data_IF_563526071467
#
_entry.id   IF_563526071467
#
_cell.length_a   1.000
_cell.length_b   1.000
_cell.length_c   1.000
_cell.angle_alpha   90.00
_cell.angle_beta   90.00
_cell.angle_gamma   90.00
#
_symmetry.space_group_name_H-M   'P 1'
#
loop_
_entity.id
_entity.type
_entity.pdbx_description
1 polymer ?
#
# COMPACT_ATOMS: atom_id res chain seq x y z
N UNK A 1 -33.43 -19.55 -26.01
CA UNK A 1 -32.00 -19.10 -26.50
C UNK A 1 -31.26 -17.81 -25.24
N UNK A 2 -31.90 -18.52 -24.21
CA UNK A 2 -31.58 -17.71 -22.92
C UNK A 2 -31.35 -18.64 -21.56
N UNK A 3 -30.79 -19.50 -22.35
CA UNK A 3 -30.25 -21.07 -21.02
C UNK A 3 -28.11 -20.92 -21.47
N UNK A 4 -27.40 -20.59 -22.15
CA UNK A 4 -26.11 -20.72 -22.38
C UNK A 4 -25.29 -19.14 -21.11
N UNK A 5 -25.63 -18.32 -20.93
CA UNK A 5 -25.16 -17.19 -19.84
C UNK A 5 -24.46 -17.96 -18.97
N UNK A 6 -25.09 -19.09 -18.05
CA UNK A 6 -24.63 -19.44 -16.78
C UNK A 6 -23.36 -20.25 -17.24
N UNK A 7 -22.78 -20.74 -18.33
CA UNK A 7 -21.19 -21.51 -18.31
C UNK A 7 -20.10 -21.18 -18.35
N UNK A 8 -20.38 -19.19 -18.45
CA UNK A 8 -18.73 -18.91 -17.81
C UNK A 8 -18.48 -18.51 -16.22
N UNK A 9 -19.72 -18.55 -15.65
CA UNK A 9 -19.98 -17.86 -14.05
C UNK A 9 -19.71 -19.13 -12.86
N UNK A 10 -19.88 -20.50 -13.54
CA UNK A 10 -19.75 -21.45 -13.12
C UNK A 10 -18.07 -22.24 -13.15
N UNK A 11 -17.53 -22.16 -14.05
CA UNK A 11 -16.48 -22.67 -14.69
C UNK A 11 -15.18 -22.07 -14.05
N UNK A 12 -14.79 -21.11 -13.14
CA UNK A 12 -13.87 -20.27 -12.72
C UNK A 12 -14.24 -20.38 -11.38
N UNK A 13 -14.82 -21.03 -10.99
CA UNK A 13 -15.16 -21.50 -9.33
C UNK A 13 -14.20 -21.51 -8.58
N UNK A 14 -13.20 -20.89 -7.97
CA UNK A 14 -11.87 -20.98 -7.39
C UNK A 14 -12.00 -21.47 -5.95
N UNK A 15 -13.32 -22.11 -5.79
CA UNK A 15 -13.46 -23.05 -4.29
C UNK A 15 -13.07 -24.09 -4.23
N UNK A 16 -11.97 -24.31 -5.06
CA UNK A 16 -10.81 -25.49 -4.56
C UNK A 16 -9.87 -24.66 -4.45
N UNK A 17 -9.25 -23.33 -4.05
CA UNK A 17 -7.92 -23.05 -4.34
C UNK A 17 -7.49 -22.35 -2.78
N UNK A 18 -6.30 -23.14 -2.65
CA UNK A 18 -5.63 -22.30 -1.26
C UNK A 18 -5.09 -21.12 -1.49
N UNK A 19 -5.57 -20.10 -0.83
CA UNK A 19 -4.61 -18.67 -0.95
C UNK A 19 -4.20 -18.90 0.38
N UNK A 20 -3.01 -18.04 0.12
CA UNK A 20 -1.69 -17.57 1.06
C UNK A 20 -1.17 -16.12 0.75
N UNK A 21 -1.11 -15.78 1.81
CA UNK A 21 -0.04 -14.06 2.03
C UNK A 21 1.35 -14.34 0.48
N UNK A 22 1.21 -13.16 0.15
CA UNK A 22 2.38 -13.20 -0.89
C UNK A 22 3.51 -13.01 -0.23
N UNK A 23 3.84 -13.31 1.34
CA UNK A 23 5.17 -13.43 1.92
C UNK A 23 5.02 -15.19 1.79
N UNK A 24 4.18 -15.38 2.37
CA UNK A 24 4.07 -17.01 2.21
C UNK A 24 4.70 -17.71 1.31
N UNK A 25 4.18 -17.22 -0.05
CA UNK A 25 4.30 -17.84 -1.55
C UNK A 25 5.67 -17.47 -1.69
N UNK A 26 6.35 -15.85 -1.42
CA UNK A 26 7.07 -16.21 -1.52
C UNK A 26 8.66 -16.69 -1.23
N UNK A 27 8.23 -17.00 -0.34
CA UNK A 27 8.95 -18.41 0.85
C UNK A 27 9.02 -19.63 -0.12
N UNK A 28 7.63 -20.50 -0.35
CA UNK A 28 7.20 -21.18 -1.05
C UNK A 28 8.11 -21.42 -2.77
N UNK A 29 8.28 -20.43 -3.07
CA UNK A 29 8.73 -19.94 -4.64
C UNK A 29 9.83 -19.89 -4.24
N UNK A 30 10.81 -19.79 -3.97
CA UNK A 30 12.26 -19.29 -3.63
C UNK A 30 12.60 -18.27 -4.60
N UNK A 31 13.77 -18.38 -4.59
CA UNK A 31 14.53 -17.79 -5.74
C UNK A 31 14.50 -17.98 -7.11
N UNK A 32 14.17 -17.39 -7.94
CA UNK A 32 13.78 -18.34 -9.67
C UNK A 32 15.06 -18.48 -10.28
N UNK A 33 15.53 -19.21 -10.99
CA UNK A 33 16.63 -19.48 -11.63
C UNK A 33 16.60 -18.84 -12.80
N UNK A 34 15.42 -18.05 -13.30
CA UNK A 34 15.40 -17.21 -14.43
C UNK A 34 14.01 -16.47 -14.48
N UNK A 35 13.98 -15.22 -14.97
CA UNK A 35 12.45 -14.22 -15.03
C UNK A 35 12.96 -13.83 -16.45
N UNK A 36 11.43 -14.20 -16.81
CA UNK A 36 11.30 -13.06 -18.24
C UNK A 36 9.78 -12.01 -17.56
N UNK A 37 10.09 -11.04 -17.71
CA UNK A 37 9.11 -9.97 -17.57
C UNK A 37 9.12 -9.29 -18.47
N UNK A 38 7.89 -8.26 -18.66
CA UNK A 38 6.92 -7.54 -19.29
C UNK A 38 6.50 -6.39 -18.18
N UNK A 39 7.20 -5.21 -18.07
CA UNK A 39 6.86 -4.15 -17.62
C UNK A 39 6.27 -3.08 -17.73
N UNK A 40 5.08 -2.40 -17.34
CA UNK A 40 4.73 -1.16 -17.74
C UNK A 40 3.92 -1.05 -19.06
N UNK A 41 3.09 -2.26 -19.32
CA UNK A 41 2.25 -2.15 -20.64
C UNK A 41 0.89 -1.82 -21.07
N UNK A 42 1.02 -0.04 -21.63
CA UNK A 42 -0.13 0.43 -21.36
C UNK A 42 -0.77 0.24 -22.25
N UNK A 43 -2.41 0.11 -22.12
CA UNK A 43 -3.55 -0.19 -22.45
C UNK A 43 -4.61 0.81 -22.00
N UNK A 44 -5.95 0.79 -22.50
CA UNK A 44 -7.28 0.93 -22.16
C UNK A 44 -8.24 -0.11 -21.78
N UNK A 45 -8.92 0.28 -20.95
CA UNK A 45 -10.02 -0.72 -20.44
C UNK A 45 -10.91 0.03 -19.83
N UNK A 46 -12.74 -0.15 -20.02
CA UNK A 46 -13.29 0.09 -19.02
C UNK A 46 -13.49 -0.57 -17.90
N UNK A 47 -12.44 -0.53 -17.02
CA UNK A 47 -11.73 -1.76 -16.15
C UNK A 47 -11.79 -0.72 -14.79
N UNK A 48 -12.34 -1.24 -13.53
CA UNK A 48 -12.54 -0.62 -12.22
C UNK A 48 -13.47 0.42 -12.21
N UNK A 49 -13.72 1.37 -10.84
CA UNK A 49 -13.73 2.63 -10.47
C UNK A 49 -13.09 3.74 -11.08
N UNK A 50 -13.28 4.58 -11.47
CA UNK A 50 -11.96 5.90 -11.26
C UNK A 50 -12.29 6.50 -9.88
N UNK A 51 -10.89 7.28 -9.69
CA UNK A 51 -10.68 8.07 -8.41
C UNK A 51 -12.43 9.22 -8.06
N UNK A 52 -13.56 8.92 -8.98
CA UNK A 52 -15.13 9.69 -8.66
C UNK A 52 -15.81 8.57 -8.29
N UNK A 53 -15.47 7.16 -8.40
CA UNK A 53 -16.29 5.92 -8.36
C UNK A 53 -17.27 5.76 -9.84
N UNK A 54 -16.88 6.34 -10.48
CA UNK A 54 -17.49 5.89 -11.65
C UNK A 54 -17.21 4.70 -12.98
N UNK A 55 -18.17 3.70 -12.78
CA UNK A 55 -17.97 2.50 -13.70
C UNK A 55 -18.06 2.78 -14.90
N UNK A 56 -17.15 1.75 -15.73
CA UNK A 56 -17.32 1.07 -17.36
C UNK A 56 -16.67 2.70 -18.33
N UNK A 57 -15.87 3.31 -17.61
CA UNK A 57 -15.63 4.61 -18.22
C UNK A 57 -13.71 4.04 -18.68
N UNK A 58 -13.13 4.09 -19.46
CA UNK A 58 -12.15 3.76 -20.41
C UNK A 58 -10.64 4.47 -19.84
N UNK A 59 -10.29 3.90 -19.15
CA UNK A 59 -9.19 4.25 -18.37
C UNK A 59 -7.97 3.70 -18.92
N UNK A 60 -6.39 4.22 -18.51
CA UNK A 60 -5.26 3.86 -18.93
C UNK A 60 -5.14 2.69 -17.60
N UNK A 61 -4.59 1.57 -18.23
CA UNK A 61 -4.09 0.13 -17.59
C UNK A 61 -3.09 0.30 -17.61
N UNK A 62 -2.15 -0.13 -16.82
CA UNK A 62 -0.43 -0.33 -16.63
C UNK A 62 -0.61 -1.80 -16.27
N UNK A 63 -0.33 -2.87 -17.12
CA UNK A 63 0.21 -4.44 -17.03
C UNK A 63 1.92 -5.00 -16.88
N UNK A 64 1.50 -5.22 -15.75
CA UNK A 64 3.13 -6.04 -15.49
C UNK A 64 3.32 -7.44 -15.52
N UNK A 65 3.66 -8.15 -15.99
CA UNK A 65 4.19 -10.16 -16.29
C UNK A 65 5.36 -10.49 -15.96
N UNK A 66 5.41 -10.73 -14.85
CA UNK A 66 6.80 -12.08 -14.57
C UNK A 66 6.86 -13.47 -14.27
N UNK A 67 7.53 -14.22 -15.26
CA UNK A 67 7.41 -15.52 -15.02
C UNK A 67 8.91 -15.83 -15.10
N UNK A 68 8.44 -16.58 -13.52
CA UNK A 68 9.91 -17.26 -13.03
C UNK A 68 9.77 -18.88 -13.77
N UNK A 69 10.98 -18.98 -14.13
CA UNK A 69 10.82 -20.69 -14.52
C UNK A 69 11.91 -21.53 -14.26
N UNK A 70 11.11 -22.28 -14.16
CA UNK A 70 12.23 -23.74 -13.23
C UNK A 70 13.29 -23.93 -13.77
N UNK A 71 13.89 -23.43 -14.79
CA UNK A 71 15.29 -24.30 -15.27
C UNK A 71 15.97 -22.74 -16.04
N UNK A 72 17.00 -22.50 -15.93
CA UNK A 72 17.42 -21.41 -16.19
C UNK A 72 17.69 -21.75 -17.75
N UNK A 73 18.02 -20.05 -18.94
CA UNK A 73 18.30 -20.51 -19.97
C UNK A 73 19.36 -20.94 -20.28
N UNK A 74 19.98 -22.28 -20.89
CA UNK A 74 20.94 -23.17 -21.46
C UNK A 74 21.39 -23.39 -22.86
N UNK A 75 20.36 -22.99 -23.81
CA UNK A 75 20.31 -23.33 -24.85
C UNK A 75 20.29 -21.68 -25.68
N UNK A 76 19.30 -20.86 -25.19
CA UNK A 76 19.34 -19.57 -26.47
C UNK A 76 20.29 -18.07 -25.77
N UNK A 77 20.91 -18.76 -24.78
CA UNK A 77 22.14 -17.83 -24.20
C UNK A 77 23.56 -17.93 -24.78
N UNK A 78 23.34 -18.95 -25.99
CA UNK A 78 24.88 -19.28 -26.26
C UNK A 78 25.57 -19.41 -27.42
N UNK A 79 23.96 -19.50 -28.44
CA UNK A 79 23.67 -18.98 -29.47
C UNK A 79 23.10 -17.56 -30.41
N UNK A 80 22.33 -17.11 -29.36
CA UNK A 80 21.48 -15.81 -29.83
C UNK A 80 20.91 -16.47 -30.89
N UNK A 81 19.76 -17.92 -30.35
CA UNK A 81 19.12 -18.57 -31.52
C UNK A 81 17.75 -18.90 -30.67
N UNK A 82 16.72 -18.20 -30.87
CA UNK A 82 15.50 -18.71 -30.68
C UNK A 82 14.86 -20.13 -30.22
N UNK A 83 15.85 -20.99 -29.06
CA UNK A 83 15.04 -22.07 -29.15
C UNK A 83 13.75 -22.55 -28.72
N UNK A 84 13.39 -23.55 -28.98
CA UNK A 84 12.13 -23.79 -28.61
C UNK A 84 11.85 -23.88 -27.60
N UNK A 85 12.62 -23.95 -26.55
CA UNK A 85 12.21 -24.06 -25.00
C UNK A 85 12.43 -22.32 -24.36
N UNK A 86 11.97 -21.53 -25.40
CA UNK A 86 12.54 -20.20 -25.15
C UNK A 86 10.97 -19.18 -24.80
N UNK A 87 10.05 -18.83 -24.00
CA UNK A 87 9.07 -18.10 -23.69
C UNK A 87 9.36 -16.43 -24.63
N UNK A 88 9.06 -16.19 -25.98
CA UNK A 88 9.28 -14.86 -26.46
C UNK A 88 8.32 -13.76 -25.97
N UNK A 89 8.97 -13.14 -25.21
CA UNK A 89 8.47 -12.07 -24.72
C UNK A 89 7.13 -11.18 -25.75
N UNK A 90 6.86 -11.49 -26.87
CA UNK A 90 6.13 -10.95 -27.90
C UNK A 90 4.95 -11.67 -27.78
N UNK A 91 4.98 -13.35 -27.11
CA UNK A 91 3.89 -13.78 -26.48
C UNK A 91 3.38 -13.49 -25.90
N UNK A 92 3.94 -13.60 -24.66
CA UNK A 92 3.55 -12.62 -23.63
C UNK A 92 2.67 -11.29 -23.76
N UNK A 93 3.49 -10.11 -24.21
CA UNK A 93 3.01 -9.38 -24.86
C UNK A 93 1.42 -9.43 -25.55
N UNK A 94 1.27 -10.44 -26.59
CA UNK A 94 0.60 -10.57 -27.61
C UNK A 94 -0.85 -11.20 -26.24
N UNK A 95 -0.39 -12.12 -25.64
CA UNK A 95 -1.32 -12.51 -24.76
C UNK A 95 -2.10 -12.21 -23.65
N UNK A 96 -1.10 -10.76 -22.84
CA UNK A 96 -1.76 -9.44 -22.07
C UNK A 96 -2.87 -8.63 -23.26
N UNK A 97 -2.20 -8.35 -24.69
CA UNK A 97 -3.36 -7.46 -25.73
C UNK A 97 -4.59 -8.09 -25.96
N UNK A 98 -4.67 -9.18 -25.78
CA UNK A 98 -5.81 -10.37 -26.51
C UNK A 98 -6.60 -10.53 -25.61
N UNK A 99 -6.37 -11.05 -23.96
CA UNK A 99 -6.76 -10.47 -22.51
C UNK A 99 -7.71 -9.82 -22.32
N UNK A 100 -7.24 -8.30 -22.30
CA UNK A 100 -7.38 -7.31 -22.36
C UNK A 100 -8.80 -6.96 -23.21
N UNK A 101 -8.67 -7.13 -24.95
CA UNK A 101 -9.60 -7.00 -25.62
C UNK A 101 -10.35 -8.26 -25.38
N UNK A 102 -10.44 -9.07 -25.08
CA UNK A 102 -11.51 -10.47 -24.66
C UNK A 102 -12.49 -9.54 -23.20
N UNK A 103 -12.06 -9.20 -22.79
CA UNK A 103 -12.29 -8.46 -21.24
C UNK A 103 -12.85 -7.51 -21.76
N UNK A 104 -12.60 -6.45 -22.31
CA UNK A 104 -13.68 -5.14 -22.94
C UNK A 104 -14.42 -5.73 -23.63
N UNK A 105 -14.63 -6.39 -24.77
CA UNK A 105 -15.10 -7.02 -25.49
C UNK A 105 -16.59 -7.92 -24.43
N UNK A 106 -15.97 -8.40 -23.50
CA UNK A 106 -17.12 -9.20 -23.01
C UNK A 106 -18.19 -8.21 -22.06
N UNK A 107 -17.13 -7.49 -21.37
CA UNK A 107 -17.79 -6.10 -20.68
C UNK A 107 -18.62 -5.29 -21.31
N UNK A 108 -18.48 -4.99 -22.47
CA UNK A 108 -19.39 -4.14 -23.66
C UNK A 108 -20.56 -4.88 -24.22
N UNK A 109 -20.65 -6.42 -24.67
CA UNK A 109 -21.43 -6.89 -24.91
C UNK A 109 -22.36 -7.80 -24.22
N UNK A 110 -21.69 -8.75 -22.84
CA UNK A 110 -22.46 -9.36 -21.86
C UNK A 110 -22.61 -8.90 -20.84
N UNK A 111 -22.41 -7.50 -20.20
CA UNK A 111 -22.67 -6.66 -19.81
C UNK A 111 -21.52 -7.12 -18.53
N UNK A 112 -20.75 -7.70 -18.33
CA UNK A 112 -19.42 -7.95 -17.30
C UNK A 112 -19.40 -7.35 -16.38
N UNK A 113 -19.29 -7.51 -15.25
CA UNK A 113 -18.73 -6.57 -14.51
C UNK A 113 -17.43 -5.74 -14.54
N UNK A 114 -16.97 -4.55 -14.45
CA UNK A 114 -16.18 -4.06 -14.90
C UNK A 114 -14.87 -4.07 -13.77
N UNK A 115 -14.89 -5.09 -12.96
CA UNK A 115 -14.36 -4.70 -11.69
C UNK A 115 -12.66 -5.42 -12.26
N UNK A 116 -11.58 -5.05 -11.29
CA UNK A 116 -10.19 -5.41 -11.37
C UNK A 116 -10.43 -6.75 -11.35
N UNK A 117 -10.79 -7.48 -10.76
CA UNK A 117 -10.92 -9.05 -10.38
C UNK A 117 -10.64 -10.06 -11.49
N UNK A 118 -12.05 -9.38 -12.61
CA UNK A 118 -12.68 -9.90 -13.72
C UNK A 118 -11.44 -9.81 -14.15
N UNK A 119 -10.83 -8.35 -14.68
CA UNK A 119 -10.20 -8.52 -15.70
C UNK A 119 -8.62 -9.23 -15.16
N UNK A 120 -7.97 -9.03 -13.90
CA UNK A 120 -7.56 -9.88 -13.78
C UNK A 120 -7.54 -11.49 -13.70
N UNK A 121 -8.39 -12.04 -13.85
CA UNK A 121 -8.80 -13.31 -14.53
C UNK A 121 -8.90 -13.53 -15.31
N UNK A 122 -9.27 -12.64 -16.40
CA UNK A 122 -9.22 -12.60 -17.99
C UNK A 122 -7.30 -12.70 -18.17
N UNK A 123 -6.69 -11.77 -17.49
CA UNK A 123 -4.77 -11.95 -17.72
C UNK A 123 -4.73 -13.30 -17.12
N UNK A 124 -4.91 -14.11 -16.00
CA UNK A 124 -4.34 -15.12 -15.15
C UNK A 124 -4.87 -16.16 -16.35
N UNK A 125 -6.04 -16.42 -16.93
CA UNK A 125 -6.73 -17.93 -18.13
C UNK A 125 -5.60 -17.44 -19.40
N UNK A 126 -5.52 -16.30 -19.58
CA UNK A 126 -4.28 -16.25 -20.89
C UNK A 126 -2.95 -16.47 -20.90
N UNK A 127 -2.73 -17.29 -19.64
CA UNK A 127 -2.03 -17.86 -19.68
C UNK A 127 -1.94 -19.16 -19.31
N UNK A 128 -2.64 -20.00 -18.89
CA UNK A 128 -3.05 -20.92 -18.91
C UNK A 128 -4.11 -22.09 -19.67
N UNK A 129 -4.90 -21.42 -20.72
CA UNK A 129 -5.42 -22.04 -21.60
C UNK A 129 -4.89 -23.26 -22.45
N UNK A 130 -4.76 -24.56 -22.53
CA UNK A 130 -3.97 -25.19 -23.52
C UNK A 130 -4.62 -24.59 -25.01
N UNK A 131 -4.02 -24.95 -26.26
CA UNK A 131 -4.74 -25.36 -27.69
C UNK A 131 -4.71 -24.48 -28.35
N UNK A 132 -4.94 -22.75 -27.85
CA UNK A 132 -5.43 -22.06 -28.36
C UNK A 132 -3.87 -20.92 -28.67
N UNK A 133 -3.49 -20.55 -30.27
CA UNK A 133 -2.84 -20.26 -30.58
C UNK A 133 -2.08 -18.59 -29.66
N UNK A 134 -2.96 -18.17 -29.59
CA UNK A 134 -2.83 -16.71 -28.73
C UNK A 134 -2.89 -16.71 -27.30
N UNK A 135 -3.07 -18.05 -26.53
CA UNK A 135 -2.81 -18.42 -24.87
C UNK A 135 -1.37 -19.18 -24.71
N UNK A 136 -0.47 -18.48 -23.80
CA UNK A 136 0.36 -19.31 -23.08
C UNK A 136 0.26 -20.14 -22.19
N UNK A 137 0.64 -21.36 -22.64
CA UNK A 137 0.75 -22.59 -21.79
C UNK A 137 1.74 -22.74 -20.75
N UNK A 138 1.29 -21.94 -19.94
CA UNK A 138 2.57 -21.76 -18.67
C UNK A 138 2.59 -22.94 -17.62
N UNK A 139 1.72 -24.09 -18.12
CA UNK A 139 1.55 -25.41 -16.76
C UNK A 139 2.53 -26.46 -17.37
N UNK A 140 3.05 -27.35 -16.36
CA UNK A 140 3.73 -28.57 -16.23
C UNK A 140 4.94 -27.59 -15.75
N UNK A 141 6.21 -27.98 -16.72
CA UNK A 141 7.38 -28.08 -16.55
C UNK A 141 8.17 -26.87 -16.79
N UNK A 142 7.47 -25.74 -17.27
CA UNK A 142 7.86 -24.01 -17.74
C UNK A 142 8.33 -23.05 -17.07
N UNK A 143 7.00 -23.18 -16.30
CA UNK A 143 7.37 -21.98 -15.45
C UNK A 143 7.16 -22.18 -13.73
N UNK A 144 7.85 -21.74 -12.69
CA UNK A 144 7.79 -22.43 -11.39
C UNK A 144 6.79 -21.85 -10.34
N UNK A 145 6.74 -19.91 -11.28
CA UNK A 145 5.88 -19.12 -10.40
C UNK A 145 5.74 -17.78 -11.89
N UNK A 146 4.30 -17.15 -11.16
CA UNK A 146 4.10 -15.86 -12.43
C UNK A 146 3.41 -15.00 -11.09
N UNK A 147 3.86 -13.76 -11.64
CA UNK A 147 2.79 -12.54 -11.09
C UNK A 147 2.55 -11.89 -11.96
N UNK A 148 1.36 -11.26 -12.05
CA UNK A 148 0.65 -11.03 -12.82
C UNK A 148 0.35 -9.24 -11.81
N UNK A 149 0.85 -7.99 -12.32
CA UNK A 149 0.38 -6.63 -11.91
C UNK A 149 -0.61 -6.23 -12.78
N UNK A 150 -2.14 -5.67 -12.45
CA UNK A 150 -2.81 -4.12 -13.32
C UNK A 150 -2.48 -3.15 -11.86
N UNK A 151 -2.69 -2.47 -12.77
CA UNK A 151 -2.20 -0.76 -12.07
C UNK A 151 -3.08 0.29 -12.92
N UNK A 152 -3.76 0.88 -12.11
CA UNK A 152 -5.02 1.69 -12.51
C UNK A 152 -4.37 3.23 -12.28
N UNK A 153 -4.10 4.64 -12.99
CA UNK A 153 -3.17 5.39 -12.12
C UNK A 153 -4.60 6.18 -12.36
N UNK A 154 -5.47 6.36 -12.45
CA UNK A 154 -6.66 7.10 -12.44
C UNK A 154 -7.95 6.50 -11.37
N UNK A 155 -7.53 5.64 -10.66
CA UNK A 155 -8.39 4.76 -9.82
C UNK A 155 -8.29 5.61 -8.66
N UNK A 156 -7.12 6.62 -8.28
CA UNK A 156 -6.70 7.43 -6.87
C UNK A 156 -7.07 8.90 -7.23
N UNK A 157 -7.19 9.48 -6.36
CA UNK A 157 -7.47 10.80 -6.21
C UNK A 157 -6.25 11.60 -5.78
N UNK A 158 -5.65 10.89 -4.50
CA UNK A 158 -4.65 11.73 -4.16
C UNK A 158 -3.20 10.71 -4.15
N UNK A 159 -3.34 9.54 -4.54
CA UNK A 159 -2.63 9.28 -4.92
C UNK A 159 -1.62 8.72 -6.28
N UNK A 160 -0.71 7.98 -6.72
CA UNK A 160 -0.32 7.62 -7.93
C UNK A 160 -0.93 6.37 -8.76
N UNK A 161 -2.05 5.66 -8.04
CA UNK A 161 -2.72 4.83 -9.00
C UNK A 161 -2.92 3.50 -7.52
N UNK A 162 -4.03 2.62 -8.04
CA UNK A 162 -4.47 1.70 -7.71
C UNK A 162 -3.82 0.49 -8.07
N UNK A 163 -3.18 -0.64 -6.92
CA UNK A 163 -3.25 -2.09 -8.11
C UNK A 163 -3.41 -3.57 -7.28
N UNK A 164 -3.61 -3.89 -8.36
CA UNK A 164 -4.23 -5.66 -8.19
C UNK A 164 -3.22 -6.28 -8.28
N UNK A 165 -2.74 -7.18 -7.47
CA UNK A 165 -1.09 -8.03 -7.75
C UNK A 165 -1.64 -9.54 -7.46
N UNK A 166 -1.29 -10.41 -8.77
CA UNK A 166 -1.68 -11.80 -7.98
C UNK A 166 -0.10 -12.49 -8.24
N UNK A 167 0.78 -12.86 -7.65
CA UNK A 167 1.29 -14.18 -7.39
C UNK A 167 0.46 -15.52 -7.59
N UNK A 168 0.81 -16.12 -8.56
CA UNK A 168 0.64 -17.92 -8.81
C UNK A 168 1.55 -18.74 -8.79
N UNK A 169 1.67 -19.50 -7.70
CA UNK A 169 2.78 -20.51 -7.84
C UNK A 169 2.08 -21.89 -9.07
N UNK A 170 3.33 -22.61 -9.56
CA UNK A 170 2.81 -23.77 -10.42
C UNK A 170 3.23 -24.88 -9.63
N UNK A 171 2.27 -25.64 -9.44
CA UNK A 171 3.33 -27.81 -9.39
C UNK A 171 3.70 -28.27 -10.21
N UNK A 172 4.80 -29.09 -10.10
CA UNK A 172 5.45 -29.99 -10.76
C UNK A 172 4.62 -31.39 -10.78
N UNK A 173 4.03 -31.76 -12.17
CA UNK A 173 3.23 -33.43 -12.37
C UNK A 173 2.01 -33.89 -11.72
N UNK A 174 1.24 -32.24 -12.25
CA UNK A 174 0.03 -32.19 -11.98
C UNK A 174 -0.53 -32.68 -13.28
N UNK A 175 -0.50 -34.07 -13.69
CA UNK A 175 -1.33 -34.60 -15.12
C UNK A 175 -2.85 -35.08 -15.27
N UNK A 176 -3.11 -34.67 -13.64
CA UNK A 176 -5.11 -34.95 -13.43
C UNK A 176 -4.82 -32.99 -12.99
N UNK A 177 -6.06 -32.57 -14.30
CA UNK A 177 -6.63 -31.76 -14.28
C UNK A 177 -7.27 -30.90 -13.22
N UNK A 178 -7.17 -31.03 -12.17
CA UNK A 178 -7.88 -30.05 -10.83
C UNK A 178 -6.46 -29.06 -10.61
N UNK A 179 -6.26 -28.20 -10.74
CA UNK A 179 -4.60 -27.30 -10.81
C UNK A 179 -5.34 -26.60 -9.67
N UNK A 180 -5.61 -26.80 -8.29
CA UNK A 180 -5.39 -26.02 -6.97
C UNK A 180 -4.19 -25.82 -6.94
N UNK A 181 -3.43 -24.54 -7.61
CA UNK A 181 -2.86 -23.39 -7.72
C UNK A 181 -2.47 -22.89 -6.22
N UNK A 182 -1.40 -22.53 -5.51
CA UNK A 182 -1.10 -21.66 -4.86
C UNK A 182 -1.21 -20.45 -4.71
N UNK A 183 -2.26 -19.50 -4.73
CA UNK A 183 -1.93 -17.87 -5.44
C UNK A 183 -2.12 -17.02 -3.86
N UNK A 184 -1.59 -15.88 -4.14
CA UNK A 184 -1.95 -14.23 -3.65
C UNK A 184 -2.39 -13.51 -4.21
N UNK A 185 -3.27 -12.54 -3.91
CA UNK A 185 -3.66 -11.64 -4.32
C UNK A 185 -3.73 -10.58 -3.18
N UNK A 186 -3.19 -9.41 -3.99
CA UNK A 186 -3.29 -8.20 -2.81
C UNK A 186 -3.82 -6.61 -3.72
N UNK A 187 -4.32 -6.08 -3.13
CA UNK A 187 -4.46 -4.89 -3.69
C UNK A 187 -3.87 -3.62 -2.69
N UNK A 188 -3.50 -2.87 -3.58
CA UNK A 188 -2.35 -1.78 -3.26
C UNK A 188 -3.15 -0.68 -3.51
N UNK A 189 -3.29 0.36 -2.45
CA UNK A 189 -3.01 1.93 -3.22
C UNK A 189 -1.63 2.86 -2.75
N UNK A 190 -1.21 3.19 -3.78
CA UNK A 190 0.17 3.71 -4.06
C UNK A 190 0.09 5.10 -3.73
N UNK A 191 1.02 5.68 -2.91
CA UNK A 191 1.86 6.95 -2.32
C UNK A 191 0.68 8.73 -2.05
N UNK A 192 -0.56 8.34 -1.36
CA UNK A 192 -1.44 8.50 -1.22
C UNK A 192 -1.03 9.61 -0.30
N UNK A 193 -1.19 11.07 -1.05
CA UNK A 193 -0.84 12.49 -0.19
C UNK A 193 -1.87 13.08 0.85
N UNK A 194 -1.97 12.86 1.80
CA UNK A 194 -2.40 13.28 2.86
C UNK A 194 -1.84 14.14 3.50
N UNK A 195 -2.32 15.58 3.96
CA UNK A 195 -2.00 17.16 4.53
C UNK A 195 -2.03 16.26 5.95
N UNK A 196 -1.19 16.58 6.82
CA UNK A 196 -1.85 16.22 8.33
C UNK A 196 -1.04 17.53 9.28
N UNK A 197 -1.39 17.81 9.91
CA UNK A 197 -0.43 18.14 11.17
C UNK A 197 0.34 16.98 11.94
N UNK A 198 1.66 17.11 11.87
CA UNK A 198 2.07 16.31 12.42
C UNK A 198 3.80 16.77 12.28
N UNK A 199 4.11 16.36 13.37
CA UNK A 199 5.17 16.60 14.22
C UNK A 199 5.98 16.59 15.28
N UNK A 200 7.04 16.41 16.00
CA UNK A 200 7.17 16.77 17.48
C UNK A 200 7.69 18.40 17.89
N UNK A 201 8.08 18.94 17.07
CA UNK A 201 8.38 20.29 17.21
C UNK A 201 7.07 21.20 16.87
N UNK A 202 6.71 22.19 18.13
CA UNK A 202 5.66 22.93 17.84
C UNK A 202 5.08 23.89 16.51
N UNK A 203 6.52 24.12 15.82
CA UNK A 203 6.34 24.39 14.46
C UNK A 203 6.00 23.59 13.65
N UNK A 204 6.21 22.72 13.50
CA UNK A 204 5.48 21.49 12.33
C UNK A 204 4.15 20.76 13.03
N UNK A 205 3.54 21.79 14.33
CA UNK A 205 2.39 21.92 14.48
C UNK A 205 1.22 23.04 14.69
N UNK A 206 2.18 24.21 13.51
CA UNK A 206 1.68 25.07 12.81
C UNK A 206 0.56 25.11 11.51
N UNK A 207 1.10 24.00 10.50
CA UNK A 207 1.22 23.56 9.57
C UNK A 207 0.88 22.41 9.28
N UNK A 208 0.19 22.52 8.04
CA UNK A 208 -0.12 20.73 7.59
C UNK A 208 1.12 20.60 6.71
N UNK A 209 1.58 19.22 6.63
CA UNK A 209 2.47 18.41 5.82
C UNK A 209 2.53 17.53 4.92
N UNK A 210 2.83 17.24 4.10
CA UNK A 210 2.09 16.19 3.18
C UNK A 210 2.86 14.55 4.05
N UNK A 211 2.02 13.80 4.55
CA UNK A 211 2.32 12.52 4.54
C UNK A 211 1.77 11.71 3.18
N UNK A 212 2.54 11.06 2.50
CA UNK A 212 2.47 9.85 2.00
C UNK A 212 2.15 8.36 2.70
N UNK A 213 0.93 7.94 1.88
CA UNK A 213 0.85 6.62 2.85
C UNK A 213 0.32 5.91 1.92
N UNK A 214 1.26 4.18 1.93
CA UNK A 214 0.84 3.18 1.12
C UNK A 214 0.42 2.21 1.80
N UNK A 215 -0.69 1.70 1.21
CA UNK A 215 -2.03 0.58 1.59
C UNK A 215 -1.46 -0.60 0.60
N UNK A 216 -1.66 -1.81 1.73
CA UNK A 216 -1.48 -3.21 0.99
C UNK A 216 -2.67 -3.40 1.90
N UNK A 217 -3.63 -4.27 0.98
CA UNK A 217 -4.07 -5.13 1.65
C UNK A 217 -4.04 -6.62 0.67
N UNK A 218 -3.70 -7.72 1.48
CA UNK A 218 -2.87 -8.57 1.20
C UNK A 218 -3.91 -9.56 1.34
N UNK A 219 -4.25 -11.19 0.33
CA UNK A 219 -5.09 -11.79 0.91
C UNK A 219 -6.52 -11.24 0.46
N UNK A 220 -6.46 -10.31 -0.55
CA UNK A 220 -7.53 -9.83 -1.25
C UNK A 220 -8.57 -10.38 -2.03
N UNK A 221 -9.25 -11.70 -1.33
CA UNK A 221 -10.34 -12.47 -2.23
C UNK A 221 -11.54 -12.19 -2.92
N UNK A 222 -11.54 -10.19 -2.41
CA UNK A 222 -13.17 -9.92 -2.71
C UNK A 222 -13.30 -9.70 -4.06
N UNK A 223 -14.18 -9.78 -4.83
CA UNK A 223 -14.26 -9.38 -6.33
C UNK A 223 -14.66 -7.71 -6.26
N UNK A 224 -15.34 -7.17 -5.47
CA UNK A 224 -15.42 -5.63 -5.08
C UNK A 224 -14.30 -4.58 -5.14
N UNK A 225 -14.05 -3.81 -6.19
CA UNK A 225 -13.19 -2.77 -6.49
C UNK A 225 -14.00 -1.79 -5.04
N UNK A 226 -12.45 -1.72 -3.76
CA UNK A 226 -13.25 -1.21 -2.68
C UNK A 226 -11.92 -0.21 -2.42
N UNK A 227 -11.35 -0.07 -3.31
CA UNK A 227 -9.65 0.69 -2.93
C UNK A 227 -10.67 2.43 -3.09
N UNK A 228 -11.88 2.56 -3.40
CA UNK A 228 -12.00 4.13 -3.11
C UNK A 228 -12.68 4.62 -1.80
N UNK A 229 -13.07 3.24 -0.99
CA UNK A 229 -13.77 3.25 0.23
C UNK A 229 -12.34 3.32 1.48
N UNK A 230 -11.27 2.61 0.80
CA UNK A 230 -9.81 2.98 1.25
C UNK A 230 -9.32 3.65 1.57
N UNK A 231 -9.34 4.88 0.31
CA UNK A 231 -8.67 5.93 -0.11
C UNK A 231 -9.45 7.24 1.26
N UNK A 232 -10.63 7.17 0.88
CA UNK A 232 -11.35 7.72 1.42
C UNK A 232 -11.18 7.47 3.24
N UNK A 233 -11.02 6.83 3.88
CA UNK A 233 -11.06 6.17 5.25
C UNK A 233 -9.75 6.73 5.69
N UNK A 234 -8.75 6.59 4.53
CA UNK A 234 -6.84 6.83 5.03
C UNK A 234 -6.85 8.09 5.00
N UNK A 235 -8.20 9.34 3.99
CA UNK A 235 -7.51 10.60 3.92
C UNK A 235 -8.31 11.19 4.92
N UNK A 236 -9.28 11.04 5.73
CA UNK A 236 -10.56 11.18 6.74
C UNK A 236 -10.02 10.89 7.73
N UNK A 237 -9.14 10.22 8.13
CA UNK A 237 -8.02 10.12 9.56
C UNK A 237 -7.67 11.03 9.52
N UNK A 238 -8.14 11.94 10.29
CA UNK A 238 -7.27 13.43 10.61
C UNK A 238 -6.07 13.57 11.00
N UNK A 239 -5.50 12.65 11.51
CA UNK A 239 -4.34 12.35 12.63
C UNK A 239 -3.32 11.49 12.05
N UNK A 240 -3.13 11.17 11.01
CA UNK A 240 -2.37 9.93 10.40
C UNK A 240 -1.07 9.06 10.83
N UNK A 241 -1.75 9.24 12.29
CA UNK A 241 -1.12 7.92 12.79
C UNK A 241 -1.22 6.30 12.13
N UNK A 242 -0.34 5.91 11.94
CA UNK A 242 -0.40 4.37 11.72
C UNK A 242 -1.52 3.62 11.82
N UNK A 243 -1.44 3.49 13.20
CA UNK A 243 -2.31 2.43 13.84
C UNK A 243 -3.58 2.66 14.21
N UNK A 244 -4.24 4.40 14.17
CA UNK A 244 -5.64 4.61 14.10
C UNK A 244 -6.14 4.54 11.94
N UNK A 245 -5.27 4.80 11.20
CA UNK A 245 -5.32 4.42 9.85
C UNK A 245 -5.88 3.13 10.31
N UNK A 246 -5.10 1.90 10.67
CA UNK A 246 -5.27 0.21 10.63
C UNK A 246 -6.42 0.47 11.14
N UNK A 247 -6.83 0.66 12.49
CA UNK A 247 -8.35 0.66 13.49
C UNK A 247 -9.60 0.55 12.37
N UNK A 248 -9.45 1.95 11.85
CA UNK A 248 -10.32 2.13 11.12
C UNK A 248 -10.94 1.18 9.75
N UNK A 249 -9.62 1.49 8.89
CA UNK A 249 -9.75 0.42 7.46
C UNK A 249 -10.24 -0.59 8.11
N UNK A 250 -9.79 -1.20 9.38
CA UNK A 250 -10.03 -2.46 9.32
C UNK A 250 -11.36 -3.03 10.13
N UNK A 251 -12.09 -2.01 11.15
CA UNK A 251 -13.45 -1.67 11.47
C UNK A 251 -14.70 -0.96 10.16
N UNK A 252 -14.31 -0.47 9.68
CA UNK A 252 -15.16 0.53 8.47
C UNK A 252 -14.96 -0.04 7.09
N UNK A 253 -13.70 -0.66 6.81
CA UNK A 253 -13.63 -1.50 5.28
C UNK A 253 -13.68 -2.58 5.47
N UNK A 254 -12.99 -3.50 5.66
CA UNK A 254 -12.42 -4.99 5.77
C UNK A 254 -13.69 -5.62 6.38
N UNK A 255 -13.62 -5.25 7.78
CA UNK A 255 -14.76 -6.11 8.39
C UNK A 255 -16.22 -6.02 7.57
N UNK A 256 -17.10 -4.68 7.41
CA UNK A 256 -18.01 -5.01 6.40
C UNK A 256 -17.82 -5.65 5.40
N UNK A 257 -16.66 -5.59 4.84
CA UNK A 257 -16.41 -6.71 3.18
C UNK A 257 -16.79 -7.82 3.48
N UNK A 258 -16.13 -8.38 4.43
CA UNK A 258 -15.80 -9.99 5.08
C UNK A 258 -17.20 -10.30 5.67
N UNK A 259 -18.25 -9.40 6.39
CA UNK A 259 -19.28 -9.68 6.73
C UNK A 259 -20.29 -9.77 5.83
N UNK A 260 -20.33 -8.61 4.62
CA UNK A 260 -21.32 -8.83 3.08
C UNK A 260 -20.61 -10.21 2.52
N UNK A 261 -19.37 -10.66 2.61
CA UNK A 261 -19.25 -11.94 1.65
C UNK A 261 -19.56 -13.01 2.77
N UNK A 262 -19.70 -13.30 4.06
CA UNK A 262 -20.25 -14.69 4.58
C UNK A 262 -21.44 -14.45 4.41
N UNK A 263 -22.49 -13.41 4.73
CA UNK A 263 -23.99 -13.04 4.60
C UNK A 263 -24.23 -13.95 2.79
N UNK A 264 -23.62 -13.84 1.73
CA UNK A 264 -23.44 -14.39 0.48
C UNK A 264 -23.90 -16.03 0.81
N UNK A 265 -23.01 -16.39 2.26
CA UNK A 265 -22.61 -18.14 2.17
C UNK A 265 -23.87 -18.37 3.21
N UNK A 266 -24.68 -17.64 3.57
CA UNK A 266 -25.89 -17.40 4.66
C UNK A 266 -25.26 -17.94 6.29
N UNK A 267 -24.05 -17.67 7.08
CA UNK A 267 -23.60 -18.02 7.81
C UNK A 267 -23.70 -17.33 8.72
N UNK A 268 -23.72 -15.50 8.55
CA UNK A 268 -23.66 -14.67 9.65
C UNK A 268 -24.76 -14.99 10.59
N UNK A 269 -25.86 -15.01 10.24
CA UNK A 269 -26.98 -14.90 11.56
C UNK A 269 -26.33 -15.85 12.36
N UNK A 270 -26.14 -17.04 11.65
CA UNK A 270 -26.07 -18.18 12.54
C UNK A 270 -24.92 -17.74 13.93
N UNK A 271 -24.57 -16.78 13.68
CA UNK A 271 -22.87 -16.59 14.79
C UNK A 271 -23.12 -15.62 15.86
N UNK A 272 -21.92 -15.79 16.92
CA UNK A 272 -22.93 -15.17 17.87
C UNK A 272 -22.67 -13.59 17.62
N UNK A 273 -23.39 -12.73 18.44
CA UNK A 273 -23.07 -11.24 18.56
C UNK A 273 -22.25 -10.80 18.99
N UNK A 274 -21.48 -11.26 19.91
CA UNK A 274 -20.16 -10.88 20.74
C UNK A 274 -19.23 -11.70 19.99
N UNK A 275 -18.12 -10.89 19.04
CA UNK A 275 -17.08 -11.95 18.72
C UNK A 275 -16.13 -12.65 19.09
N UNK A 276 -15.87 -12.37 20.38
CA UNK A 276 -15.30 -13.19 21.23
C UNK A 276 -15.94 -14.61 21.59
N UNK A 277 -16.66 -14.76 21.56
CA UNK A 277 -17.27 -16.15 21.59
C UNK A 277 -17.74 -16.80 20.11
N UNK A 278 -17.53 -16.33 19.20
CA UNK A 278 -16.92 -16.95 17.61
C UNK A 278 -16.25 -17.24 17.55
N UNK A 279 -16.32 -19.01 17.06
CA UNK A 279 -15.29 -19.61 16.64
C UNK A 279 -14.87 -19.58 15.36
N UNK A 280 -14.47 -18.21 15.25
CA UNK A 280 -13.79 -17.99 13.85
C UNK A 280 -13.09 -18.67 12.77
N UNK A 281 -11.73 -19.57 13.44
CA UNK A 281 -10.70 -20.37 13.14
C UNK A 281 -11.72 -21.89 12.71
N UNK A 282 -13.02 -22.00 12.87
CA UNK A 282 -13.73 -23.20 12.33
C UNK A 282 -14.77 -22.61 11.12
N UNK A 283 -14.80 -21.57 10.78
CA UNK A 283 -15.44 -21.34 9.82
C UNK A 283 -14.95 -21.23 8.34
N UNK A 284 -15.05 -22.62 7.79
CA UNK A 284 -14.20 -22.79 6.61
C UNK A 284 -14.03 -21.41 5.52
N UNK A 285 -12.61 -21.16 5.10
CA UNK A 285 -12.34 -20.33 4.09
C UNK A 285 -12.28 -18.58 5.03
N UNK A 286 -12.73 -18.99 6.03
CA UNK A 286 -13.25 -17.11 6.75
C UNK A 286 -11.40 -16.82 6.97
N UNK A 287 -10.34 -17.45 7.27
CA UNK A 287 -8.72 -17.07 7.97
C UNK A 287 -8.47 -16.41 6.20
N UNK A 288 -8.74 -17.50 5.14
CA UNK A 288 -8.43 -16.85 3.73
C UNK A 288 -9.55 -15.89 3.10
N UNK A 289 -10.13 -15.60 3.99
CA UNK A 289 -11.07 -14.41 3.39
C UNK A 289 -10.50 -12.66 4.19
N UNK A 290 -10.06 -13.37 5.25
CA UNK A 290 -9.51 -12.22 5.88
C UNK A 290 -8.54 -11.25 5.67
N UNK A 291 -8.09 -10.22 5.15
CA UNK A 291 -6.64 -9.38 4.64
C UNK A 291 -5.58 -9.11 5.33
N UNK A 292 -4.58 -9.14 5.18
CA UNK A 292 -3.42 -9.11 6.05
C UNK A 292 -3.23 -7.23 5.52
N UNK A 293 -3.72 -6.54 5.86
CA UNK A 293 -3.51 -5.10 6.52
C UNK A 293 -1.98 -4.43 6.92
N UNK A 294 -1.39 -3.75 5.87
CA UNK A 294 -0.03 -3.34 5.90
C UNK A 294 -0.22 -1.76 5.65
N UNK A 295 0.25 -0.77 6.35
CA UNK A 295 0.20 0.68 6.18
C UNK A 295 1.73 1.16 6.44
N UNK A 296 2.28 1.95 5.16
CA UNK A 296 3.41 2.67 5.44
C UNK A 296 2.82 4.21 5.20
N UNK A 297 3.74 5.04 6.56
CA UNK A 297 3.46 6.40 6.27
C UNK A 297 4.90 6.79 6.09
N UNK A 298 4.95 7.86 5.30
CA UNK A 298 6.20 8.62 4.91
C UNK A 298 5.95 10.21 4.82
N UNK A 299 6.92 10.68 5.17
CA UNK A 299 7.38 11.95 6.05
C UNK A 299 8.16 12.42 4.72
N UNK A 300 8.45 12.82 3.52
CA UNK A 300 9.14 13.88 2.94
C UNK A 300 9.77 15.19 2.62
N UNK A 301 10.74 15.24 2.35
CA UNK A 301 11.15 16.44 2.75
C UNK A 301 11.86 17.20 4.16
N UNK A 302 11.62 16.34 4.94
CA UNK A 302 12.12 16.61 6.37
C UNK A 302 13.78 16.68 6.61
N UNK A 303 14.26 15.40 6.07
CA UNK A 303 15.86 15.58 5.20
C UNK A 303 15.85 15.77 3.56
N UNK A 304 17.22 15.86 3.15
CA UNK A 304 17.23 16.58 2.35
C UNK A 304 18.11 14.81 1.48
N UNK A 305 18.54 13.85 2.41
CA UNK A 305 19.20 12.60 1.78
C UNK A 305 18.25 11.35 2.28
N UNK A 306 17.20 11.74 3.42
CA UNK A 306 16.87 10.60 3.52
C UNK A 306 14.98 10.90 3.61
N UNK A 307 13.77 10.12 3.77
CA UNK A 307 12.63 9.76 4.17
C UNK A 307 12.29 9.29 5.31
N UNK A 308 12.10 9.30 6.24
CA UNK A 308 11.20 9.19 7.62
C UNK A 308 10.41 8.51 7.03
N UNK A 309 10.01 7.02 7.77
CA UNK A 309 8.85 6.47 7.48
C UNK A 309 8.37 5.61 8.69
N UNK A 310 7.50 5.05 8.83
CA UNK A 310 7.14 4.30 9.92
C UNK A 310 6.21 3.26 8.77
N UNK A 311 6.24 1.67 9.16
CA UNK A 311 5.41 0.15 8.24
C UNK A 311 4.65 -0.57 9.40
N UNK A 312 3.25 -0.43 9.72
CA UNK A 312 2.84 -1.08 10.38
C UNK A 312 2.09 -2.22 9.74
N UNK A 313 2.07 -3.18 10.24
CA UNK A 313 1.58 -4.72 9.31
C UNK A 313 0.77 -5.28 10.30
N UNK A 314 -0.87 -5.59 10.22
CA UNK A 314 -1.53 -6.11 11.10
C UNK A 314 -2.70 -7.32 10.39
N UNK A 315 -2.52 -7.97 11.04
CA UNK A 315 -3.70 -9.29 10.63
C UNK A 315 -5.19 -8.63 11.46
N UNK A 316 -6.60 -8.57 10.41
CA UNK A 316 -7.62 -8.37 10.75
C UNK A 316 -8.06 -9.42 11.51
N UNK A 317 -7.53 -10.48 11.32
CA UNK A 317 -8.94 -11.58 12.38
C UNK A 317 -8.84 -11.55 13.70
N UNK A 318 -9.87 -11.45 13.96
CA UNK A 318 -10.52 -11.48 15.33
C UNK A 318 -9.78 -12.83 16.26
N UNK A 319 -8.81 -12.46 16.39
CA UNK A 319 -8.06 -13.78 17.56
C UNK A 319 -8.66 -13.64 18.48
N UNK A 320 -8.82 -14.72 19.51
CA UNK A 320 -9.33 -14.28 20.85
C UNK A 320 -8.09 -13.51 21.85
N UNK A 321 -8.56 -12.55 22.67
CA UNK A 321 -7.29 -12.10 23.38
C UNK A 321 -6.27 -10.97 22.84
N UNK A 322 -6.87 -10.71 21.01
CA UNK A 322 -6.02 -9.91 20.55
C UNK A 322 -6.63 -8.51 20.84
N UNK A 323 -6.07 -7.15 20.56
CA UNK A 323 -6.61 -5.86 20.48
C UNK A 323 -7.85 -5.76 19.09
N UNK A 324 -7.30 -6.82 18.57
CA UNK A 324 -8.22 -6.87 16.95
C UNK A 324 -9.95 -7.05 17.29
N UNK A 325 -9.98 -8.56 18.23
CA UNK A 325 -11.37 -8.39 18.78
C UNK A 325 -12.51 -7.50 19.11
N UNK A 326 -11.83 -6.31 19.60
CA UNK A 326 -12.81 -5.09 20.07
C UNK A 326 -12.93 -4.69 18.83
N UNK A 327 -12.34 -4.91 17.31
CA UNK A 327 -12.71 -3.47 16.71
C UNK A 327 -14.68 -4.47 15.48
N UNK A 328 -13.83 -5.79 15.81
CA UNK A 328 -15.37 -6.70 15.31
C UNK A 328 -16.54 -6.31 16.25
N UNK A 329 -16.66 -5.62 17.38
CA UNK A 329 -17.86 -5.26 18.60
C UNK A 329 -18.88 -4.59 17.45
N UNK A 330 -20.12 -5.31 17.19
CA UNK A 330 -21.23 -5.07 16.44
C UNK A 330 -21.13 -5.17 14.92
N UNK A 331 -20.03 -6.44 14.77
CA UNK A 331 -20.01 -6.54 13.40
C UNK A 331 -21.19 -6.88 12.09
N UNK A 332 -22.21 -7.44 12.63
CA UNK A 332 -23.48 -7.84 11.74
C UNK A 332 -23.97 -6.21 11.39
N UNK A 333 -23.90 -5.50 12.34
CA UNK A 333 -24.37 -3.97 12.02
C UNK A 333 -23.42 -2.67 11.39
N UNK A 334 -21.99 -3.11 11.53
CA UNK A 334 -20.87 -2.14 10.75
C UNK A 334 -21.48 -2.15 9.15
N UNK A 335 -21.53 -0.66 8.95
CA UNK A 335 -21.41 -0.25 7.01
C UNK A 335 -20.55 0.11 6.70
N UNK A 336 -20.15 0.00 5.92
CA UNK A 336 -19.61 0.89 4.84
C UNK A 336 -19.70 2.13 4.66
N UNK A 337 -18.63 3.06 4.91
CA UNK A 337 -18.51 4.67 5.01
C UNK A 337 -19.51 4.85 3.28
N UNK A 338 -20.54 5.57 2.61
CA UNK A 338 -20.95 5.80 2.16
C UNK A 338 -19.57 6.59 0.87
N UNK A 339 -19.89 6.35 -0.14
CA UNK A 339 -18.76 6.98 -1.45
C UNK A 339 -19.61 7.72 -2.14
N UNK A 340 -19.11 8.82 -2.42
CA UNK A 340 -17.97 9.87 -2.00
C UNK A 340 -18.58 10.34 -0.37
N UNK A 341 -17.73 9.68 0.57
CA UNK A 341 -18.23 10.25 2.32
C UNK A 341 -18.46 11.41 1.84
N UNK A 342 -19.46 12.22 2.55
CA UNK A 342 -19.81 13.48 2.83
C UNK A 342 -18.89 13.72 4.80
N UNK A 343 -18.69 15.07 4.48
CA UNK A 343 -17.77 15.89 5.93
C UNK A 343 -16.82 15.06 6.12
N UNK A 344 -16.65 15.08 7.78
CA UNK A 344 -15.28 14.07 8.60
C UNK A 344 -15.89 12.19 8.36
N UNK A 345 -14.63 11.93 8.53
CA UNK A 345 -15.61 10.16 8.97
C UNK A 345 -15.75 10.49 10.32
N UNK A 346 -15.25 10.56 11.40
CA UNK A 346 -15.68 11.36 12.55
C UNK A 346 -17.10 11.75 12.70
N UNK A 347 -18.06 12.62 12.13
CA UNK A 347 -19.47 12.61 11.95
C UNK A 347 -19.98 11.44 11.67
N UNK A 348 -19.69 10.88 10.25
CA UNK A 348 -20.19 9.50 10.12
C UNK A 348 -20.34 8.50 11.21
N UNK A 349 -19.24 8.14 12.30
CA UNK A 349 -19.52 7.21 12.80
C UNK A 349 -19.99 7.92 13.74
N UNK A 350 -19.95 8.85 14.23
CA UNK A 350 -21.50 9.08 15.35
C UNK A 350 -22.72 9.17 15.11
N UNK A 351 -23.27 9.76 13.79
CA UNK A 351 -24.19 9.64 13.15
C UNK A 351 -24.85 7.80 12.89
N UNK A 352 -24.11 6.83 12.05
CA UNK A 352 -24.01 5.80 12.14
C UNK A 352 -24.37 4.90 12.96
N UNK A 353 -23.51 4.96 14.39
CA UNK A 353 -23.52 4.11 15.24
C UNK A 353 -24.47 4.39 16.56
N UNK A 354 -25.37 5.52 16.53
CA UNK A 354 -26.49 5.88 17.19
C UNK A 354 -25.96 6.82 18.50
N UNK A 355 -24.59 7.77 18.74
CA UNK A 355 -24.11 8.16 19.28
C UNK A 355 -25.39 9.09 19.56
N UNK A 356 -26.34 9.35 19.41
CA UNK A 356 -27.08 10.68 19.97
C UNK A 356 -27.21 11.00 21.45
N UNK A 357 -26.82 11.80 21.61
CA UNK A 357 -27.00 12.63 22.70
C UNK A 357 -25.89 12.34 24.32
N UNK A 358 -25.20 13.05 25.03
CA UNK A 358 -24.60 13.42 26.05
C UNK A 358 -23.89 14.19 25.78
N UNK A 359 -24.01 15.55 25.10
CA UNK A 359 -23.71 16.94 24.98
C UNK A 359 -24.24 18.10 24.62
N UNK A 360 -25.70 17.65 25.27
CA UNK A 360 -26.22 19.08 25.53
C UNK A 360 -26.02 20.31 26.52
N UNK A 361 -24.76 19.16 27.29
CA UNK A 361 -24.02 20.46 28.90
C UNK A 361 -22.44 20.22 28.22
N UNK A 362 -21.78 21.16 27.77
CA UNK A 362 -20.78 21.67 28.01
C UNK A 362 -20.29 22.33 26.50
N UNK A 363 -20.19 23.46 26.40
CA UNK A 363 -19.86 24.64 25.54
C UNK A 363 -18.23 24.59 25.79
N UNK A 364 -17.48 23.69 25.91
CA UNK A 364 -15.91 23.71 25.87
C UNK A 364 -15.45 23.84 24.13
N UNK A 365 -14.58 24.66 24.01
CA UNK A 365 -14.85 24.92 22.63
C UNK A 365 -13.60 23.94 22.52
N UNK A 366 -13.74 23.87 20.69
CA UNK A 366 -12.84 21.99 20.39
C UNK A 366 -11.58 22.83 20.72
N UNK A 367 -10.66 23.47 21.29
CA UNK A 367 -9.20 23.93 21.68
C UNK A 367 -9.63 23.37 23.19
N UNK A 368 -10.40 22.59 24.24
CA UNK A 368 -10.41 22.27 25.22
C UNK A 368 -10.07 20.91 25.33
N UNK A 369 -10.79 20.02 24.30
CA UNK A 369 -10.89 18.80 24.26
C UNK A 369 -8.92 18.68 23.66
N UNK A 370 -8.19 19.47 22.36
CA UNK A 370 -7.15 19.35 22.66
C UNK A 370 -6.28 19.16 23.75
N UNK A 371 -6.23 20.28 24.44
CA UNK A 371 -5.59 20.49 25.86
C UNK A 371 -5.90 19.05 26.54
N UNK A 372 -7.21 18.56 26.44
CA UNK A 372 -7.35 17.49 27.46
C UNK A 372 -6.91 15.62 26.86
N UNK A 373 -6.55 15.68 25.38
CA UNK A 373 -6.23 15.14 25.12
C UNK A 373 -4.07 14.88 24.90
N UNK A 374 -3.83 15.93 25.16
CA UNK A 374 -2.55 16.45 25.35
C UNK A 374 -1.70 15.64 26.81
N UNK A 375 -2.81 16.42 27.77
CA UNK A 375 -2.44 16.36 29.49
C UNK A 375 -2.46 15.05 29.44
N UNK A 376 -3.64 13.72 29.31
CA UNK A 376 -3.54 12.50 29.54
C UNK A 376 -2.63 11.72 28.36
N UNK A 377 -2.41 12.00 27.90
CA UNK A 377 -1.04 11.32 27.35
C UNK A 377 0.32 11.63 28.10
N UNK A 378 0.21 12.71 28.78
CA UNK A 378 1.65 12.92 29.90
C UNK A 378 1.80 12.53 31.01
N UNK A 379 1.35 11.35 31.63
CA UNK A 379 1.05 10.27 32.85
C UNK A 379 1.02 9.04 32.81
N UNK A 380 1.83 8.71 31.82
CA UNK A 380 2.71 7.00 31.94
C UNK A 380 3.43 7.14 31.03
N UNK A 381 4.86 8.03 31.42
CA UNK A 381 6.19 7.31 31.42
C UNK A 381 6.37 6.37 32.72
N UNK A 382 6.97 5.63 32.92
CA UNK A 382 7.81 4.67 33.69
C UNK A 382 9.11 5.68 34.53
N UNK A 383 8.56 5.03 35.60
CA UNK A 383 9.71 5.72 36.92
C UNK A 383 11.20 5.88 36.61
N UNK A 384 11.48 7.08 36.59
CA UNK A 384 12.63 7.79 36.59
C UNK A 384 13.77 7.19 37.35
N UNK A 385 14.87 6.16 37.02
CA UNK A 385 15.95 6.33 37.20
C UNK A 385 16.71 5.52 36.09
N UNK A 386 16.40 4.29 35.23
CA UNK A 386 17.27 3.04 34.86
C UNK A 386 17.53 3.20 33.42
N UNK A 387 17.86 3.90 32.48
CA UNK A 387 17.87 3.32 31.10
C UNK A 387 19.72 3.17 31.33
N UNK A 388 20.27 2.22 30.70
CA UNK A 388 21.95 1.87 31.10
C UNK A 388 22.28 1.91 29.50
N UNK A 389 22.85 2.92 28.55
CA UNK A 389 23.59 3.12 27.70
C UNK A 389 24.75 2.36 27.61
N UNK A 390 24.88 1.22 26.58
CA UNK A 390 26.17 0.55 26.89
C UNK A 390 26.80 0.47 25.72
N UNK A 391 28.18 1.17 26.32
CA UNK A 391 29.76 1.72 24.75
C UNK A 391 30.31 0.17 25.14
N UNK A 392 30.85 0.30 23.79
CA UNK A 392 31.93 -1.38 23.20
C UNK A 392 33.30 -1.09 24.28
N UNK A 393 32.91 -1.08 25.67
CA UNK A 393 34.49 -0.38 26.42
C UNK A 393 33.80 -0.98 27.84
N UNK A 394 33.06 -1.01 27.83
CA UNK A 394 32.22 -1.65 29.40
C UNK A 394 32.04 -0.77 30.13
N UNK A 395 32.29 0.53 30.62
CA UNK A 395 32.06 1.55 31.61
C UNK A 395 30.62 1.97 31.39
N UNK A 396 30.15 2.05 32.63
CA UNK A 396 28.42 2.80 32.85
C UNK A 396 28.63 4.03 32.72
N UNK A 397 28.25 5.18 31.78
CA UNK A 397 28.11 6.59 31.69
C UNK A 397 26.45 6.95 32.06
N UNK A 398 26.44 7.70 32.93
CA UNK A 398 24.78 7.95 33.37
C UNK A 398 24.84 9.00 31.68
N UNK A 399 23.36 9.96 31.51
CA UNK A 399 23.50 10.37 30.15
C UNK A 399 23.76 11.69 30.36
N UNK A 400 23.85 12.32 31.72
CA UNK A 400 24.25 13.65 32.27
C UNK A 400 25.82 13.57 32.22
N UNK A 401 26.39 12.32 32.06
CA UNK A 401 27.87 12.50 31.77
C UNK A 401 28.55 12.69 30.18
N UNK A 402 27.26 12.16 29.31
CA UNK A 402 27.86 11.92 27.88
C UNK A 402 27.49 13.29 27.73
N UNK A 403 26.60 14.23 27.94
CA UNK A 403 26.10 15.29 27.45
C UNK A 403 27.05 16.49 27.71
N UNK A 404 27.88 16.30 29.22
CA UNK A 404 28.56 17.36 29.63
C UNK A 404 30.15 16.40 29.07
N UNK A 405 30.70 16.10 28.80
CA UNK A 405 31.57 15.44 27.73
C UNK A 405 31.67 15.78 26.35
N UNK A 406 30.18 16.19 25.83
CA UNK A 406 30.17 16.25 24.24
C UNK A 406 30.14 18.18 24.65
N UNK A 407 29.59 18.49 25.85
CA UNK A 407 29.55 20.02 25.55
C UNK A 407 31.32 20.28 25.64
N UNK A 408 31.95 19.55 26.60
CA UNK A 408 33.42 19.86 26.46
C UNK A 408 34.46 19.51 25.27
N UNK A 409 33.90 18.95 24.66
CA UNK A 409 34.95 18.59 23.51
C UNK A 409 34.40 19.68 22.33
N UNK A 410 32.99 20.12 22.55
CA UNK A 410 32.84 21.87 21.67
C UNK A 410 33.52 22.23 22.08
N UNK A 411 33.53 22.82 22.85
CA UNK A 411 34.49 23.71 23.90
C UNK A 411 35.84 23.90 23.19
N UNK A 412 36.57 22.50 23.33
CA UNK A 412 37.88 22.74 22.92
C UNK A 412 38.22 22.71 21.23
N UNK A 413 37.40 22.69 20.33
CA UNK A 413 37.17 22.85 18.97
C UNK A 413 37.41 24.28 18.73
N UNK A 414 36.66 24.79 19.73
CA UNK A 414 36.36 26.39 19.36
C UNK A 414 37.79 26.88 19.64
N UNK A 415 38.42 26.53 20.44
CA UNK A 415 39.64 27.68 21.47
C UNK A 415 40.78 27.16 20.66
N UNK A 416 40.49 26.27 19.70
CA UNK A 416 42.06 25.56 18.73
C UNK A 416 41.67 26.48 17.49
N UNK A 417 41.30 27.76 16.79
CA UNK A 417 40.80 27.74 16.05
C UNK A 417 41.61 29.25 15.80
N UNK A 418 41.48 29.73 17.02
CA UNK A 418 42.19 31.15 17.39
C UNK A 418 43.78 31.33 17.26
N UNK A 419 44.63 30.09 17.18
CA UNK A 419 46.21 30.41 17.30
C UNK A 419 46.95 30.41 16.25
N UNK A 420 46.77 31.29 15.33
CA UNK A 420 47.74 30.66 13.90
C UNK A 420 48.24 32.23 13.41
N UNK A 421 49.81 32.30 13.87
CA UNK A 421 50.28 33.58 13.39
C UNK A 421 50.22 33.56 12.02
N UNK A 422 50.38 35.20 11.17
CA UNK A 422 50.67 35.21 9.94
C UNK A 422 51.83 34.91 9.15
N UNK A 423 52.56 34.59 8.11
CA UNK A 423 53.73 34.94 7.24
C UNK A 423 54.03 36.36 7.25
N UNK A 424 55.16 36.48 6.71
CA UNK A 424 55.84 38.10 6.33
C UNK A 424 55.72 38.46 4.96
N UNK A 425 55.88 39.68 5.15
CA UNK A 425 55.90 40.00 3.38
C UNK A 425 57.37 40.14 3.27
N UNK A 426 57.89 39.92 1.75
CA UNK A 426 58.93 40.51 0.85
C UNK A 426 58.85 41.01 -0.17
N UNK A 427 59.02 42.26 -0.97
CA UNK A 427 59.68 42.96 -2.17
C UNK A 427 59.47 42.07 -3.53
N UNK A 428 59.77 42.14 -4.72
CA UNK A 428 59.22 43.18 -5.68
C UNK A 428 59.46 42.56 -6.97
N UNK A 429 58.71 43.52 -8.25
CA UNK A 429 58.73 43.69 -9.44
C UNK A 429 57.54 42.81 -10.40
N UNK A 430 56.34 43.59 -10.87
CA UNK A 430 56.92 44.04 -12.10
C UNK A 430 56.42 43.66 -13.72
N UNK A 431 54.99 44.24 -13.78
CA UNK A 431 54.75 44.52 -15.36
C UNK A 431 53.05 44.52 -15.43
N UNK A 432 52.53 45.62 -15.96
CA UNK A 432 51.01 46.10 -16.30
C UNK A 432 50.65 45.33 -17.27
N UNK A 433 49.46 45.37 -17.95
CA UNK A 433 47.69 45.12 -18.17
C UNK A 433 46.91 45.15 -18.80
N UNK A 434 46.09 44.74 -18.44
CA UNK A 434 44.78 45.20 -19.32
C UNK A 434 43.58 45.08 -18.47
N UNK A 435 42.44 45.24 -17.88
CA UNK A 435 41.33 46.33 -18.16
C UNK A 435 40.13 45.24 -17.85
N UNK A 436 39.11 45.29 -17.61
CA UNK A 436 38.66 46.58 -17.02
C UNK A 436 37.43 46.61 -16.00
N UNK A 437 36.83 47.34 -15.12
CA UNK A 437 35.26 47.52 -14.68
C UNK A 437 34.48 46.76 -14.29
N UNK A 438 33.80 46.41 -13.08
CA UNK A 438 33.56 46.91 -12.03
C UNK A 438 32.28 47.89 -12.43
N UNK A 439 30.97 48.26 -11.47
CA UNK A 439 30.71 48.83 -11.07
C UNK A 439 29.03 48.76 -10.05
N UNK A 440 28.74 49.18 -9.01
CA UNK A 440 27.73 48.73 -8.58
C UNK A 440 27.15 49.96 -7.85
N UNK A 441 25.23 49.87 -7.73
CA UNK A 441 24.16 50.93 -6.52
C UNK A 441 23.95 51.96 -7.59
N UNK A 442 22.43 52.08 -7.22
CA UNK A 442 21.85 52.81 -7.20
C UNK A 442 20.31 52.37 -6.89
N UNK A 443 19.95 52.33 -5.42
CA UNK A 443 18.50 53.28 -4.77
C UNK A 443 17.19 53.51 -5.63
N UNK A 444 16.81 53.12 -4.48
CA UNK A 444 15.35 53.08 -4.74
C UNK A 444 14.59 54.62 -4.68
N UNK A 445 13.16 55.16 -4.47
CA UNK A 445 12.14 54.31 -4.62
C UNK A 445 10.66 54.83 -5.35
N UNK A 446 9.65 54.51 -5.45
CA UNK A 446 8.63 54.81 -6.07
C UNK A 446 7.62 55.55 -6.93
N UNK A 447 6.41 54.89 -7.36
CA UNK A 447 5.18 55.27 -7.36
C UNK A 447 4.12 54.72 -7.74
N UNK A 448 2.96 54.39 -7.64
CA UNK A 448 1.68 54.11 -8.36
C UNK A 448 1.06 54.59 -9.38
N UNK A 449 -0.05 53.00 -9.84
CA UNK A 449 -1.28 53.33 -10.60
C UNK A 449 -0.73 53.39 -11.81
N UNK A 450 -1.40 52.43 -12.41
CA UNK A 450 -2.83 52.61 -13.42
C UNK A 450 -3.85 51.23 -13.61
#
# INVERSE_FOLDING_TARGET
MAEENNSMEGKLDWFGVITKSSWEISKLVEEPAAVIAINDLELQSPVGKDAWGTVGVEQPVHICVAISLRHPFKSSSDGDVLAADTIHYGLIKGAITHAVEEFTKSVNERNLGHNLRYLMQYLASAFHTHGHDKYLDLTGNVAKSSEFAIMLPKASALGTGVSLILTKMYYKDCQQQIERGIYSIRLQLHDIKVPTLIGMLSKERLAKQNVVANIVLDNWAFSRDSYNDVEQVVVKTLEALAGEITKRLIRFVIIPIVIEYLKKHDKVNTFNDDPEKVYWSHIPHFAEAVPLLKVKLQKPGIYRNTTPGVELVTNAFPARGSEIVGLWKGYKNLELPPFPLPGSLENWIRDSQGETKAVEDNNASATDIYKQNTMANYYQVLDENEIAIFSDEGSVATVEEYVTQQEKQNQVKINTAHTDNPPKTDEDNGRRPSRIKRWKNSMLPMARRA
#
